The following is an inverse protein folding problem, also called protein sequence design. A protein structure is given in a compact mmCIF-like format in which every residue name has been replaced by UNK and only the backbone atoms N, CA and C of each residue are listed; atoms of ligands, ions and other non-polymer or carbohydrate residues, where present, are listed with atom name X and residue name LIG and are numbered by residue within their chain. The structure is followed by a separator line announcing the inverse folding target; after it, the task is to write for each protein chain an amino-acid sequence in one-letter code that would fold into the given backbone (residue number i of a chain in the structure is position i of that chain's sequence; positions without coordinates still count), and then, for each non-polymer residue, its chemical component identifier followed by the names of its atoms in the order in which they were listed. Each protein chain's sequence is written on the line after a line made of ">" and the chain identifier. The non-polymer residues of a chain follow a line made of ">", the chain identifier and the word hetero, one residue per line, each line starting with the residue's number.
data_IF_115945659470
#
_entry.id   IF_115945659470
#
_cell.length_a   1.000
_cell.length_b   1.000
_cell.length_c   1.000
_cell.angle_alpha   90.00
_cell.angle_beta   90.00
_cell.angle_gamma   90.00
#
_symmetry.space_group_name_H-M   'P 1'
#
loop_
_entity.id
_entity.type
_entity.pdbx_description
1 polymer ?
#
# COMPACT_ATOMS: atom_id res chain seq x y z
N UNK A 1 2.62 14.43 1.69
CA UNK A 1 1.40 15.20 2.18
C UNK A 1 0.11 15.00 1.00
N UNK A 2 -0.39 14.57 0.86
CA UNK A 2 -1.90 15.01 0.17
C UNK A 2 -2.37 16.41 -0.46
N UNK A 3 -2.15 16.37 -1.35
CA UNK A 3 -2.57 18.06 -1.63
C UNK A 3 -4.56 18.34 -1.21
N UNK A 4 -4.74 18.71 -0.68
CA UNK A 4 -5.64 19.38 0.23
C UNK A 4 -6.62 20.64 -0.74
N UNK A 5 -5.62 21.25 -1.15
CA UNK A 5 -6.08 22.39 -1.83
C UNK A 5 -6.22 22.61 -3.22
N UNK A 6 -6.88 23.33 -4.32
CA UNK A 6 -7.00 23.23 -5.85
C UNK A 6 -6.05 24.04 -5.80
N UNK A 7 -4.52 23.38 -6.77
CA UNK A 7 -3.80 24.02 -7.75
C UNK A 7 -4.22 23.85 -8.97
N UNK A 8 -4.45 25.28 -9.17
CA UNK A 8 -4.97 25.78 -10.73
C UNK A 8 -3.93 26.39 -11.57
N UNK A 9 -3.64 25.92 -13.00
CA UNK A 9 -3.08 26.36 -14.04
C UNK A 9 -3.72 27.28 -14.68
N UNK A 10 -3.34 28.12 -15.70
CA UNK A 10 -3.95 28.94 -16.80
C UNK A 10 -3.63 28.37 -18.10
N UNK A 11 -3.32 29.16 -19.00
CA UNK A 11 -3.40 28.35 -20.41
C UNK A 11 -1.76 29.44 -20.91
N UNK A 12 -2.14 30.82 -19.91
CA UNK A 12 -1.19 31.84 -20.22
C UNK A 12 0.46 31.81 -19.02
N UNK A 13 -0.12 30.45 -18.21
CA UNK A 13 1.30 30.65 -17.03
C UNK A 13 2.46 30.02 -17.17
N UNK A 14 3.12 31.27 -16.40
CA UNK A 14 4.53 30.80 -16.97
C UNK A 14 5.36 29.69 -17.00
N UNK A 15 6.88 29.53 -17.04
CA UNK A 15 7.57 28.16 -17.53
C UNK A 15 7.43 28.09 -15.38
N UNK A 16 7.93 29.08 -14.96
CA UNK A 16 8.26 28.98 -13.29
C UNK A 16 6.92 28.73 -12.95
N UNK A 17 5.51 28.80 -12.78
CA UNK A 17 4.33 28.29 -12.53
C UNK A 17 4.03 26.87 -12.76
N UNK A 18 4.20 26.47 -14.13
CA UNK A 18 4.19 25.38 -14.68
C UNK A 18 5.18 24.16 -14.01
N UNK A 19 6.25 24.46 -13.59
CA UNK A 19 6.91 23.85 -12.48
C UNK A 19 6.38 23.29 -11.49
N UNK A 20 6.15 24.71 -10.87
CA UNK A 20 5.53 24.33 -9.41
C UNK A 20 4.45 23.46 -9.56
N UNK A 21 3.76 23.39 -10.09
CA UNK A 21 2.60 22.83 -11.03
C UNK A 21 2.77 21.00 -10.93
N UNK A 22 3.50 21.04 -11.96
CA UNK A 22 4.73 19.26 -12.05
C UNK A 22 4.85 18.97 -10.96
N UNK A 23 5.64 19.72 -9.93
CA UNK A 23 6.31 19.22 -8.67
C UNK A 23 4.57 19.10 -8.06
N UNK A 24 3.84 19.61 -7.81
CA UNK A 24 2.60 18.89 -7.15
C UNK A 24 2.12 17.71 -7.96
N UNK A 25 1.73 17.49 -9.28
CA UNK A 25 1.42 16.51 -10.04
C UNK A 25 2.21 15.06 -9.15
N UNK A 26 3.43 15.55 -9.06
CA UNK A 26 4.07 14.27 -8.56
C UNK A 26 3.98 13.92 -7.09
N UNK A 27 3.95 14.94 -6.30
CA UNK A 27 3.34 15.11 -5.00
C UNK A 27 1.75 14.43 -4.76
N UNK A 28 1.19 14.21 -5.46
CA UNK A 28 -0.30 13.80 -5.61
C UNK A 28 -0.27 12.28 -6.56
N UNK A 29 0.32 11.98 -7.35
CA UNK A 29 0.47 10.83 -8.01
C UNK A 29 1.23 9.75 -7.81
N UNK A 30 2.54 10.23 -7.42
CA UNK A 30 4.15 9.40 -6.85
C UNK A 30 3.49 9.33 -5.69
N UNK A 31 3.14 10.08 -4.93
CA UNK A 31 3.65 10.49 -3.61
C UNK A 31 4.30 10.80 -2.95
N UNK A 32 5.22 10.75 -3.94
CA UNK A 32 6.80 11.56 -3.39
C UNK A 32 7.39 12.39 -5.00
N UNK A 33 8.26 13.16 -4.69
CA UNK A 33 9.31 13.52 -5.46
C UNK A 33 10.41 12.44 -5.52
N UNK A 34 10.67 12.89 -7.29
CA UNK A 34 11.42 12.32 -8.22
C UNK A 34 13.00 12.23 -7.85
N UNK A 35 13.43 11.06 -8.12
CA UNK A 35 15.09 11.27 -8.19
C UNK A 35 15.57 11.86 -9.50
N UNK A 36 16.66 12.58 -9.46
CA UNK A 36 17.10 12.84 -10.48
C UNK A 36 17.35 11.49 -11.86
N UNK A 37 17.76 10.36 -11.57
CA UNK A 37 18.06 9.24 -11.97
C UNK A 37 16.53 9.07 -12.74
N UNK A 38 15.42 9.01 -12.34
CA UNK A 38 14.21 8.76 -12.36
C UNK A 38 13.79 9.68 -13.66
N UNK A 39 13.71 10.70 -13.16
CA UNK A 39 13.42 12.06 -13.56
C UNK A 39 13.89 12.12 -15.15
N UNK A 40 15.21 11.39 -15.62
CA UNK A 40 15.71 11.06 -17.04
C UNK A 40 14.48 10.58 -17.74
N UNK A 41 13.77 9.97 -17.39
CA UNK A 41 13.12 8.42 -18.21
C UNK A 41 11.24 9.83 -18.11
N UNK A 42 11.38 11.27 -18.12
CA UNK A 42 10.10 11.67 -17.66
C UNK A 42 10.68 13.01 -18.46
N UNK A 43 12.17 13.21 -19.13
CA UNK A 43 12.12 14.77 -19.50
C UNK A 43 11.43 14.92 -20.64
N UNK A 44 10.72 14.31 -21.68
CA UNK A 44 10.27 14.89 -22.65
C UNK A 44 8.87 15.24 -22.50
N UNK A 45 8.18 14.47 -21.43
CA UNK A 45 6.97 14.96 -21.10
C UNK A 45 7.05 16.18 -19.75
N UNK A 46 8.54 16.26 -19.50
CA UNK A 46 8.06 17.73 -18.58
C UNK A 46 8.39 18.58 -19.55
N UNK A 47 9.04 18.48 -20.56
CA UNK A 47 9.42 19.55 -21.45
C UNK A 47 8.11 19.73 -22.55
N UNK A 48 7.34 19.36 -22.80
CA UNK A 48 6.01 19.33 -23.75
C UNK A 48 5.06 19.97 -22.59
N UNK A 49 5.29 19.48 -21.17
CA UNK A 49 4.01 20.18 -20.03
C UNK A 49 4.48 21.72 -19.88
N UNK A 50 5.94 21.86 -19.49
CA UNK A 50 6.42 23.35 -19.49
C UNK A 50 6.05 24.05 -20.57
N UNK A 51 6.59 23.84 -21.98
CA UNK A 51 6.34 24.47 -23.10
C UNK A 51 4.54 24.82 -23.22
N UNK A 52 3.67 23.76 -22.55
CA UNK A 52 2.12 23.93 -22.37
C UNK A 52 1.63 23.25 -23.87
N UNK A 53 2.37 22.23 -24.32
CA UNK A 53 1.60 22.23 -25.24
C UNK A 53 0.62 20.77 -25.32
N UNK A 54 0.89 20.55 -23.68
CA UNK A 54 -0.37 19.45 -22.94
C UNK A 54 -0.67 19.83 -21.92
N UNK A 55 -1.74 19.35 -21.58
CA UNK A 55 -2.05 19.58 -20.51
C UNK A 55 -2.11 19.16 -19.41
N UNK A 56 -3.15 19.11 -18.13
CA UNK A 56 -2.52 18.38 -17.29
C UNK A 56 -3.06 16.99 -17.19
N UNK A 57 -4.40 16.36 -17.54
CA UNK A 57 -5.38 15.60 -17.81
C UNK A 57 -4.26 14.69 -19.05
N UNK A 58 -3.54 15.43 -20.16
CA UNK A 58 -2.85 14.84 -20.88
C UNK A 58 -1.56 14.25 -20.57
N UNK A 59 -1.19 15.11 -19.58
CA UNK A 59 0.42 14.41 -18.77
C UNK A 59 -0.05 13.14 -17.57
N UNK A 60 -1.32 13.46 -17.21
CA UNK A 60 -1.56 13.00 -16.18
C UNK A 60 -1.67 10.97 -16.64
N UNK A 61 -2.48 10.70 -18.40
CA UNK A 61 -2.70 9.83 -18.97
C UNK A 61 -1.01 9.22 -19.05
N UNK A 62 -0.63 9.79 -19.61
CA UNK A 62 1.03 9.64 -20.15
C UNK A 62 1.55 9.47 -19.07
N UNK A 63 1.76 9.98 -17.91
CA UNK A 63 2.57 9.37 -16.63
C UNK A 63 1.84 7.87 -16.28
N UNK A 64 0.81 7.75 -16.22
CA UNK A 64 0.18 6.43 -15.51
C UNK A 64 1.07 5.24 -16.54
N UNK A 65 0.99 5.13 -17.64
CA UNK A 65 1.38 4.49 -18.64
C UNK A 65 2.98 4.29 -18.51
N UNK A 66 3.84 5.21 -17.78
CA UNK A 66 5.52 4.92 -17.77
C UNK A 66 5.65 4.33 -17.12
N UNK A 67 7.14 3.64 -17.07
CA UNK A 67 7.54 2.43 -15.49
C UNK A 67 7.28 2.72 -14.44
N UNK A 68 8.13 3.96 -14.12
CA UNK A 68 7.90 4.63 -12.71
C UNK A 68 6.71 4.63 -12.16
N UNK A 69 5.54 4.86 -13.01
CA UNK A 69 4.07 4.55 -12.09
C UNK A 69 4.23 3.22 -12.08
N UNK A 70 4.26 2.35 -13.28
CA UNK A 70 4.16 0.75 -13.13
C UNK A 70 5.02 0.20 -11.72
N UNK A 71 6.24 0.60 -12.02
CA UNK A 71 6.75 -0.60 -11.13
C UNK A 71 6.80 -0.11 -9.69
N UNK A 72 6.48 1.13 -9.08
CA UNK A 72 5.95 1.59 -7.99
C UNK A 72 4.26 1.36 -6.93
N UNK A 73 3.44 1.23 -8.29
CA UNK A 73 1.86 0.90 -8.46
C UNK A 73 1.26 -0.45 -8.82
N UNK A 74 1.45 -1.02 -9.46
CA UNK A 74 1.22 -1.79 -9.95
C UNK A 74 1.75 -3.30 -9.99
N UNK A 75 3.41 -3.58 -10.56
CA UNK A 75 4.14 -4.37 -10.33
C UNK A 75 4.23 -5.32 -8.94
N UNK A 76 4.33 -4.62 -7.89
CA UNK A 76 4.23 -5.21 -6.77
C UNK A 76 2.73 -5.63 -6.36
N UNK A 77 1.38 -5.16 -6.91
CA UNK A 77 0.88 -4.86 -6.15
C UNK A 77 -0.78 -6.14 -6.91
N UNK A 78 -1.76 -5.70 -5.76
CA UNK A 78 -2.98 -6.76 -6.55
C UNK A 78 -3.45 -5.92 -7.80
N UNK A 79 -4.29 -6.13 -8.51
CA UNK A 79 -5.06 -5.30 -9.85
C UNK A 79 -5.66 -4.60 -8.82
N UNK A 80 -6.52 -5.63 -7.59
CA UNK A 80 -7.35 -4.44 -6.53
C UNK A 80 -6.90 -3.58 -6.46
N UNK A 81 -5.77 -3.69 -5.81
CA UNK A 81 -4.89 -2.68 -4.79
C UNK A 81 -4.27 -1.89 -5.60
N UNK A 82 -4.11 -1.91 -7.11
CA UNK A 82 -3.66 -1.06 -8.15
C UNK A 82 -4.72 0.30 -8.27
N UNK A 83 -6.26 -0.87 -8.72
CA UNK A 83 -7.25 0.05 -8.72
C UNK A 83 -7.43 1.27 -7.28
N UNK A 84 -7.44 0.97 -6.44
CA UNK A 84 -7.73 1.64 -5.22
C UNK A 84 -6.43 2.91 -5.23
N UNK A 85 -5.88 2.90 -5.28
CA UNK A 85 -4.33 3.30 -5.60
C UNK A 85 -4.43 4.63 -6.83
N UNK A 86 -5.34 4.06 -7.75
CA UNK A 86 -5.85 4.80 -9.46
C UNK A 86 -6.62 5.96 -8.99
N UNK A 87 -8.01 5.06 -8.27
CA UNK A 87 -8.61 6.31 -7.75
C UNK A 87 -7.87 7.34 -6.39
N UNK A 88 -7.28 6.89 -5.95
CA UNK A 88 -6.40 8.28 -4.66
C UNK A 88 -5.62 8.83 -5.75
N UNK A 89 -4.94 8.79 -6.57
CA UNK A 89 -4.22 9.22 -7.37
C UNK A 89 -5.02 10.53 -8.11
N UNK A 90 -6.03 9.62 -9.24
CA UNK A 90 -6.41 10.91 -9.98
C UNK A 90 -8.12 11.19 -9.97
N UNK A 91 -8.72 10.65 -9.26
CA UNK A 91 -10.00 10.89 -8.55
C UNK A 91 -9.98 11.76 -7.04
N UNK A 92 -8.69 11.17 -6.18
CA UNK A 92 -9.05 12.13 -5.10
C UNK A 92 -9.73 11.20 -3.77
N UNK A 93 -10.41 9.96 -4.48
CA UNK A 93 -10.85 9.11 -3.13
C UNK A 93 -10.72 7.55 -3.34
N UNK A 94 -11.20 7.02 -2.14
CA UNK A 94 -11.36 5.19 -2.48
C UNK A 94 -12.62 5.27 -3.61
N UNK A 95 -12.78 4.09 -4.01
CA UNK A 95 -13.82 3.35 -4.16
C UNK A 95 -14.65 3.08 -3.59
N UNK A 96 -15.97 3.65 -4.02
CA UNK A 96 -17.48 3.73 -3.48
C UNK A 96 -17.95 2.52 -2.90
N UNK A 97 -17.77 1.53 -3.86
CA UNK A 97 -18.06 -0.50 -3.71
C UNK A 97 -17.61 -1.15 -4.16
N UNK A 98 -17.74 -2.53 -3.53
CA UNK A 98 -17.38 -3.30 -4.51
C UNK A 98 -17.77 -3.26 -5.86
N UNK A 99 -18.84 -2.84 -6.43
CA UNK A 99 -19.34 -3.53 -7.57
C UNK A 99 -18.51 -2.03 -9.05
N UNK A 100 -18.32 -0.56 -7.91
CA UNK A 100 -17.45 0.31 -9.02
C UNK A 100 -16.17 -0.61 -8.60
N UNK A 101 -15.52 -0.96 -7.65
CA UNK A 101 -14.07 -1.85 -7.76
C UNK A 101 -14.09 -2.93 -9.19
N UNK A 102 -14.87 -3.70 -9.05
CA UNK A 102 -15.05 -5.20 -9.99
C UNK A 102 -15.16 -4.55 -11.69
N UNK A 103 -15.95 -3.48 -11.72
CA UNK A 103 -15.89 -2.46 -13.35
C UNK A 103 -14.79 -2.28 -13.26
N UNK A 104 -14.28 -1.48 -12.66
CA UNK A 104 -12.42 -0.92 -12.87
C UNK A 104 -11.52 -1.75 -12.87
N UNK A 105 -11.93 -3.20 -12.41
CA UNK A 105 -10.88 -4.17 -12.80
C UNK A 105 -11.27 -4.83 -14.10
N UNK A 106 -12.93 -5.03 -14.64
CA UNK A 106 -13.08 -5.72 -16.19
C UNK A 106 -12.06 -4.81 -17.23
N UNK A 107 -12.31 -3.63 -17.17
CA UNK A 107 -11.36 -2.48 -17.89
C UNK A 107 -9.77 -3.06 -17.69
N UNK A 108 -9.63 -3.15 -16.51
CA UNK A 108 -7.81 -3.52 -16.42
C UNK A 108 -7.41 -4.56 -16.60
N UNK A 109 -8.34 -5.88 -16.97
CA UNK A 109 -7.77 -6.79 -17.28
C UNK A 109 -8.31 -6.91 -18.73
N UNK A 110 -9.71 -6.41 -18.95
CA UNK A 110 -9.11 -6.29 -20.72
C UNK A 110 -8.36 -5.39 -21.67
N UNK A 111 -8.59 -4.04 -21.37
CA UNK A 111 -7.79 -2.58 -21.56
C UNK A 111 -6.38 -2.74 -21.37
N UNK A 112 -6.11 -2.76 -20.18
CA UNK A 112 -4.68 -2.74 -19.42
C UNK A 112 -4.75 -1.44 -18.62
N UNK A 113 -4.00 -0.50 -18.41
CA UNK A 113 -3.65 0.04 -17.39
C UNK A 113 -4.05 1.53 -17.95
N UNK A 114 -3.21 1.49 -19.16
CA UNK A 114 -3.21 3.06 -20.10
C UNK A 114 -4.98 3.30 -20.34
N UNK A 115 -6.16 2.27 -20.49
CA UNK A 115 -7.11 2.48 -20.91
C UNK A 115 -7.93 2.66 -19.07
N UNK A 116 -7.63 2.45 -18.01
CA UNK A 116 -8.08 2.70 -16.68
C UNK A 116 -7.99 3.54 -16.58
N UNK A 117 -7.11 4.30 -16.83
CA UNK A 117 -6.90 5.63 -16.46
C UNK A 117 -7.39 6.28 -17.33
N UNK A 118 -7.07 6.45 -18.27
CA UNK A 118 -7.91 7.38 -19.42
C UNK A 118 -9.32 7.07 -18.92
N UNK A 119 -10.20 6.47 -18.57
CA UNK A 119 -11.61 6.39 -18.15
C UNK A 119 -11.69 7.19 -16.87
N UNK A 120 -10.91 6.88 -15.86
CA UNK A 120 -10.68 7.51 -14.84
C UNK A 120 -10.53 8.98 -14.84
N UNK A 121 -9.60 9.74 -15.90
CA UNK A 121 -9.52 11.30 -16.26
C UNK A 121 -10.70 11.61 -16.87
N UNK A 122 -11.47 10.78 -18.11
CA UNK A 122 -11.90 11.23 -18.83
C UNK A 122 -13.83 11.04 -18.11
N UNK A 123 -13.37 10.38 -16.97
CA UNK A 123 -15.23 10.19 -16.39
C UNK A 123 -15.69 12.14 -16.10
N UNK A 124 -17.07 11.81 -16.09
CA UNK A 124 -17.91 13.16 -15.48
C UNK A 124 -17.45 13.79 -14.34
N UNK A 125 -17.74 12.54 -13.12
CA UNK A 125 -16.88 12.69 -11.97
C UNK A 125 -15.85 14.00 -11.68
N UNK A 126 -14.84 13.70 -12.58
CA UNK A 126 -13.26 13.82 -12.49
C UNK A 126 -13.68 15.10 -12.97
N UNK A 127 -14.33 15.60 -14.40
CA UNK A 127 -14.81 16.66 -15.18
C UNK A 127 -15.75 17.66 -14.26
N UNK A 128 -15.94 16.89 -13.29
CA UNK A 128 -17.34 17.66 -12.42
C UNK A 128 -16.46 18.87 -11.21
N UNK A 129 -15.55 18.08 -10.60
CA UNK A 129 -14.70 18.00 -9.42
C UNK A 129 -12.81 19.14 -10.33
N UNK A 130 -12.82 18.68 -10.90
CA UNK A 130 -11.73 19.45 -11.01
C UNK A 130 -11.26 20.15 -12.40
N UNK A 131 -12.32 19.40 -13.38
CA UNK A 131 -12.14 20.18 -14.85
C UNK A 131 -11.18 19.98 -15.42
N UNK A 132 -10.83 21.30 -16.29
CA UNK A 132 -9.42 21.19 -16.64
C UNK A 132 -8.04 21.10 -17.07
N UNK A 133 -8.17 22.28 -15.78
CA UNK A 133 -6.50 23.08 -15.71
C UNK A 133 -6.68 22.74 -14.10
N UNK A 134 -7.28 22.00 -13.53
CA UNK A 134 -6.80 21.74 -11.79
C UNK A 134 -6.08 20.25 -11.86
N UNK A 135 -4.70 20.19 -10.75
CA UNK A 135 -4.44 19.11 -10.88
C UNK A 135 -5.44 18.04 -9.76
N UNK A 136 -5.63 16.88 -9.62
CA UNK A 136 -6.24 16.13 -9.12
C UNK A 136 -6.17 16.51 -7.21
N UNK A 137 -6.85 16.45 -6.24
CA UNK A 137 -6.82 16.56 -5.24
C UNK A 137 -7.79 15.72 -3.79
N UNK A 138 -7.09 15.98 -2.80
CA UNK A 138 -7.79 15.11 -2.15
C UNK A 138 -8.74 15.92 -1.43
N UNK A 139 -10.72 15.56 -2.03
CA UNK A 139 -11.55 16.47 -1.26
C UNK A 139 -12.73 15.75 -0.67
N UNK A 140 -12.61 16.46 0.31
CA UNK A 140 -13.60 16.14 1.72
C UNK A 140 -14.95 15.67 1.35
N UNK A 141 -15.36 15.83 0.40
CA UNK A 141 -16.57 16.33 -0.02
C UNK A 141 -17.56 15.22 -0.99
N UNK A 142 -19.48 14.68 -0.26
CA UNK A 142 -20.31 13.94 -0.31
C UNK A 142 -20.20 12.80 -0.49
N UNK A 143 -18.94 11.83 0.70
CA UNK A 143 -19.66 10.76 0.92
C UNK A 143 -21.33 10.05 0.66
N UNK A 144 -21.74 9.38 0.11
CA UNK A 144 -23.17 8.94 0.09
C UNK A 144 -23.87 8.05 1.50
N UNK A 145 -22.01 7.28 2.32
CA UNK A 145 -22.81 6.80 3.43
C UNK A 145 -21.27 6.96 4.07
N UNK A 146 -21.48 6.59 5.31
CA UNK A 146 -20.49 6.73 6.87
C UNK A 146 -19.22 5.87 6.30
N UNK A 147 -19.74 4.54 5.61
CA UNK A 147 -18.03 3.56 5.28
C UNK A 147 -16.97 4.25 4.43
N UNK A 148 -18.17 5.03 3.37
CA UNK A 148 -17.16 5.39 2.39
C UNK A 148 -16.32 6.62 2.76
N UNK A 149 -16.92 7.35 3.50
CA UNK A 149 -15.86 8.60 4.62
C UNK A 149 -15.12 8.18 5.14
N UNK A 150 -15.10 6.74 6.23
CA UNK A 150 -14.01 6.27 6.85
C UNK A 150 -12.91 5.58 6.00
N UNK A 151 -13.11 4.75 4.59
CA UNK A 151 -12.53 4.31 3.80
C UNK A 151 -11.66 5.49 2.85
N UNK A 152 -12.19 6.41 2.76
CA UNK A 152 -11.27 7.84 2.19
C UNK A 152 -10.43 8.03 3.11
N UNK A 153 -10.98 8.71 4.77
CA UNK A 153 -10.30 8.81 5.30
C UNK A 153 -9.31 8.22 5.81
N UNK A 154 -9.01 6.70 5.48
CA UNK A 154 -8.22 5.80 6.09
C UNK A 154 -7.09 5.96 5.07
N UNK A 155 -7.90 5.97 3.96
CA UNK A 155 -6.47 5.91 2.09
C UNK A 155 -5.70 7.19 2.15
N UNK A 156 -6.64 8.54 2.13
CA UNK A 156 -5.92 9.95 2.42
C UNK A 156 -4.91 9.60 3.25
N UNK A 157 -5.05 9.00 4.42
CA UNK A 157 -3.20 9.35 5.25
C UNK A 157 -2.49 8.27 4.98
N UNK A 158 -3.05 6.91 4.50
CA UNK A 158 -1.67 5.63 4.11
C UNK A 158 -0.76 6.49 3.06
N UNK A 159 0.36 6.13 3.24
CA UNK A 159 1.38 6.29 2.26
C UNK A 159 1.75 4.46 1.25
N UNK A 160 1.83 4.64 0.51
CA UNK A 160 2.08 3.52 -0.88
C UNK A 160 2.96 2.46 0.11
N UNK A 161 2.02 1.36 0.40
CA UNK A 161 2.72 -0.03 0.76
C UNK A 161 2.62 -0.19 2.39
N UNK A 162 2.06 0.70 2.81
CA UNK A 162 1.94 0.67 4.80
C UNK A 162 0.95 -0.53 5.03
N UNK A 163 -0.10 -0.56 4.53
CA UNK A 163 -0.94 -1.78 4.94
C UNK A 163 -0.60 -3.05 3.38
N UNK A 164 0.18 -2.96 3.14
CA UNK A 164 0.64 -3.89 2.56
C UNK A 164 0.42 -3.74 1.12
N UNK A 165 0.82 -4.95 -0.39
CA UNK A 165 0.53 -4.50 -1.32
C UNK A 165 -0.81 -5.66 -2.18
N UNK A 166 -1.35 -6.34 -1.30
CA UNK A 166 -2.32 -7.36 -1.84
C UNK A 166 -3.38 -7.22 -1.79
N UNK A 167 -4.29 -6.51 -0.31
CA UNK A 167 -5.67 -6.24 0.17
C UNK A 167 -5.92 -4.61 0.17
N UNK A 168 -6.96 -4.44 -0.59
CA UNK A 168 -7.65 -3.24 -0.78
C UNK A 168 -8.10 -2.74 0.83
N UNK A 169 -8.23 -1.41 0.91
CA UNK A 169 -8.67 -0.89 2.49
C UNK A 169 -10.15 -1.87 2.11
N UNK A 170 -10.72 -1.06 1.17
CA UNK A 170 -12.27 -1.57 1.40
C UNK A 170 -12.74 -3.05 1.85
N UNK A 171 -11.45 -4.17 1.36
CA UNK A 171 -11.99 -5.66 1.67
C UNK A 171 -11.46 -6.02 3.34
N UNK A 172 -10.48 -4.91 3.75
CA UNK A 172 -10.36 -5.16 4.91
C UNK A 172 -10.83 -4.51 6.06
N UNK A 173 -11.72 -3.80 5.63
CA UNK A 173 -12.61 -3.69 6.56
C UNK A 173 -13.64 -4.70 6.69
N UNK A 174 -14.37 -5.35 5.53
CA UNK A 174 -15.39 -6.18 5.29
C UNK A 174 -14.98 -7.69 5.73
N UNK A 175 -13.59 -7.70 5.52
CA UNK A 175 -13.16 -9.12 6.47
C UNK A 175 -12.92 -8.51 7.63
N UNK A 176 -12.79 -7.63 8.45
CA UNK A 176 -12.62 -7.41 9.77
C UNK A 176 -11.33 -7.83 9.76
N UNK A 177 -10.39 -7.34 8.78
CA UNK A 177 -8.54 -7.72 9.14
C UNK A 177 -8.07 -5.66 9.60
N UNK A 178 -7.05 -6.10 10.29
CA UNK A 178 -6.30 -4.48 10.63
C UNK A 178 -5.00 -5.03 10.13
N UNK A 179 -4.21 -4.28 9.44
CA UNK A 179 -2.68 -4.18 8.72
C UNK A 179 -2.06 -3.07 9.35
N UNK A 180 -2.60 -2.38 9.76
CA UNK A 180 -1.73 -1.30 10.67
C UNK A 180 -0.11 -1.06 10.88
N UNK A 181 0.17 -2.41 11.25
CA UNK A 181 1.19 -2.96 12.33
C UNK A 181 2.30 -3.55 10.99
N UNK A 182 2.22 -3.96 9.93
CA UNK A 182 2.71 -4.42 8.54
C UNK A 182 2.33 -6.23 8.80
N UNK A 183 1.77 -6.30 9.54
CA UNK A 183 1.06 -7.96 9.93
C UNK A 183 -0.37 -7.89 9.68
N UNK A 184 -1.41 -8.42 8.79
CA UNK A 184 -2.68 -8.12 8.96
C UNK A 184 -2.90 -9.61 9.68
N UNK A 185 -3.89 -9.29 11.18
CA UNK A 185 -4.65 -9.86 11.52
C UNK A 185 -5.70 -9.66 12.37
N UNK A 186 -6.71 -10.72 12.13
CA UNK A 186 -8.34 -10.43 12.31
C UNK A 186 -8.63 -10.32 13.57
N UNK A 187 -9.57 -9.29 13.78
CA UNK A 187 -9.67 -8.53 14.70
C UNK A 187 -10.39 -9.76 16.03
N UNK A 188 -10.94 -11.06 15.57
CA UNK A 188 -11.22 -12.32 16.45
C UNK A 188 -10.35 -12.58 16.84
N UNK A 189 -9.24 -12.40 16.40
CA UNK A 189 -7.62 -13.70 16.94
C UNK A 189 -7.16 -12.70 17.63
N UNK A 190 -7.43 -11.14 17.22
CA UNK A 190 -6.89 -9.98 18.65
C UNK A 190 -6.97 -10.21 19.66
N UNK A 191 -8.34 -10.76 20.21
CA UNK A 191 -9.03 -11.13 21.34
C UNK A 191 -8.80 -12.70 21.84
N UNK A 192 -8.11 -13.22 21.05
CA UNK A 192 -7.06 -14.23 21.47
C UNK A 192 -5.70 -14.71 22.36
N UNK A 193 -4.87 -13.41 21.88
CA UNK A 193 -3.80 -12.65 22.53
C UNK A 193 -4.40 -12.59 24.18
N UNK A 194 -3.90 -13.77 24.81
CA UNK A 194 -4.08 -13.90 26.53
C UNK A 194 -3.58 -12.16 26.84
N UNK A 195 -3.61 -11.79 27.77
CA UNK A 195 -3.42 -11.04 28.64
C UNK A 195 -2.18 -11.47 29.41
N UNK A 196 -1.09 -10.41 28.78
CA UNK A 196 0.05 -11.32 29.97
C UNK A 196 0.08 -10.81 31.63
N UNK A 197 -0.10 -11.81 31.91
CA UNK A 197 -0.22 -11.60 33.31
C UNK A 197 0.83 -10.17 33.88
N UNK A 198 0.05 -9.43 34.63
CA UNK A 198 0.68 -8.16 35.34
C UNK A 198 2.38 -8.84 35.37
N UNK A 199 3.13 -8.17 35.24
CA UNK A 199 4.51 -8.89 35.91
C UNK A 199 4.51 -8.12 37.39
N UNK A 200 4.39 -9.01 38.35
CA UNK A 200 4.32 -8.93 39.62
C UNK A 200 5.22 -8.74 40.21
N UNK A 201 5.48 -7.54 40.95
CA UNK A 201 6.61 -6.84 41.90
C UNK A 201 8.04 -7.05 41.47
N UNK A 202 8.71 -5.55 41.27
CA UNK A 202 10.06 -5.71 41.43
C UNK A 202 10.44 -6.15 43.04
N UNK A 203 10.67 -7.57 42.90
CA UNK A 203 11.60 -7.70 44.21
C UNK A 203 12.56 -6.59 44.52
N UNK A 204 11.86 -5.87 45.71
CA UNK A 204 13.59 -5.18 46.36
C UNK A 204 14.38 -5.92 46.84
N UNK A 205 15.74 -5.44 46.05
CA UNK A 205 16.52 -6.05 46.89
C UNK A 205 17.18 -5.50 47.77
N UNK A 206 16.82 -5.59 48.91
CA UNK A 206 17.49 -5.04 50.11
C UNK A 206 19.66 -5.30 49.77
N UNK A 207 20.14 -4.05 49.83
CA UNK A 207 21.77 -4.19 50.07
C UNK A 207 21.89 -5.20 51.03
N UNK A 208 21.98 -6.75 51.11
CA UNK A 208 22.88 -7.48 51.62
C UNK A 208 22.83 -9.00 51.78
N UNK A 209 22.82 -9.78 50.40
CA UNK A 209 23.07 -10.64 50.44
C UNK A 209 24.35 -10.79 49.68
N UNK A 210 25.64 -11.20 50.15
CA UNK A 210 26.40 -12.05 49.41
C UNK A 210 25.99 -13.11 48.99
N UNK A 211 26.45 -13.54 47.13
CA UNK A 211 26.04 -14.57 46.55
C UNK A 211 26.78 -15.37 46.89
N UNK A 212 26.78 -16.28 48.06
CA UNK A 212 27.62 -17.85 47.76
C UNK A 212 27.40 -18.35 46.81
N UNK A 213 28.71 -18.94 46.57
CA UNK A 213 29.09 -19.77 45.61
C UNK A 213 28.02 -20.99 44.75
N UNK A 214 27.71 -21.20 45.83
CA UNK A 214 26.19 -22.09 45.40
C UNK A 214 25.10 -21.22 44.82
N UNK A 215 25.13 -19.90 45.00
CA UNK A 215 24.07 -19.63 44.05
C UNK A 215 24.30 -19.17 43.13
N UNK A 216 25.88 -18.19 42.60
CA UNK A 216 26.55 -18.60 41.22
C UNK A 216 26.45 -19.72 40.11
N UNK A 217 26.60 -21.31 41.16
CA UNK A 217 26.09 -22.56 40.63
C UNK A 217 24.93 -22.37 40.15
N UNK A 218 24.01 -22.23 40.74
CA UNK A 218 22.56 -22.53 40.30
C UNK A 218 21.82 -22.06 39.02
N UNK A 219 22.83 -20.50 39.29
CA UNK A 219 22.64 -19.50 37.75
C UNK A 219 22.89 -19.61 36.69
N UNK A 220 24.45 -20.31 36.83
CA UNK A 220 25.09 -20.45 35.55
C UNK A 220 24.32 -21.88 34.86
N UNK A 221 23.33 -22.99 36.30
CA UNK A 221 23.02 -23.93 35.80
C UNK A 221 21.50 -23.79 34.73
N UNK A 222 20.85 -22.61 35.25
CA UNK A 222 19.65 -21.74 34.46
C UNK A 222 19.80 -20.70 33.67
N UNK A 223 21.03 -20.64 33.65
CA UNK A 223 21.40 -19.75 31.82
C UNK A 223 21.53 -20.85 30.97
N UNK A 224 22.47 -21.89 31.57
CA UNK A 224 22.55 -23.01 30.35
C UNK A 224 21.17 -24.14 30.25
N UNK A 225 20.40 -24.11 31.23
CA UNK A 225 19.26 -24.90 30.42
C UNK A 225 17.94 -23.91 29.43
N UNK A 226 18.09 -22.45 30.19
CA UNK A 226 17.93 -21.14 28.69
C UNK A 226 18.29 -21.23 27.84
N UNK A 227 19.62 -21.64 27.73
CA UNK A 227 20.73 -21.56 26.26
C UNK A 227 20.32 -22.88 25.74
N UNK A 228 20.05 -24.03 26.17
CA UNK A 228 19.64 -25.27 25.35
C UNK A 228 18.18 -25.15 25.31
N UNK A 229 17.36 -24.79 25.73
CA UNK A 229 15.69 -24.68 25.32
C UNK A 229 15.97 -23.48 23.88
N UNK A 230 16.37 -22.71 24.23
CA UNK A 230 16.65 -21.98 22.73
C UNK A 230 17.41 -22.23 21.62
N UNK A 231 18.18 -23.01 21.88
CA UNK A 231 18.49 -23.98 20.72
C UNK A 231 18.06 -24.96 20.44
N UNK A 232 16.44 -25.19 21.10
CA UNK A 232 15.58 -26.20 20.69
C UNK A 232 14.25 -25.42 19.48
N UNK A 233 14.93 -24.12 19.97
CA UNK A 233 13.45 -23.27 18.60
C UNK A 233 14.49 -23.05 17.22
N UNK A 234 13.47 -23.46 15.90
CA UNK A 234 14.46 -23.17 15.19
C UNK A 234 14.59 -22.10 14.90
N UNK A 235 15.44 -22.10 14.27
CA UNK A 235 16.30 -20.58 13.48
C UNK A 235 14.86 -19.99 12.35
N UNK A 236 15.05 -18.72 12.03
CA UNK A 236 13.77 -18.57 11.21
C UNK A 236 14.20 -19.12 9.78
N UNK A 237 13.20 -19.90 9.68
CA UNK A 237 12.84 -20.68 7.93
C UNK A 237 13.01 -19.85 7.19
N UNK A 238 14.09 -20.48 5.89
CA UNK A 238 14.36 -20.01 5.04
C UNK A 238 13.54 -19.81 3.97
N UNK A 239 13.40 -18.91 3.05
CA UNK A 239 12.24 -18.27 2.38
C UNK A 239 12.31 -19.67 1.22
N UNK A 240 13.28 -20.50 0.98
CA UNK A 240 12.73 -21.59 0.14
C UNK A 240 12.14 -23.04 0.57
N UNK A 241 11.73 -22.90 2.11
CA UNK A 241 11.31 -23.96 2.85
C UNK A 241 9.63 -23.91 2.94
N UNK A 242 9.56 -21.77 2.71
CA UNK A 242 8.25 -21.40 2.86
C UNK A 242 7.83 -22.25 1.72
N UNK A 243 8.30 -21.60 0.61
CA UNK A 243 7.97 -21.89 -0.97
C UNK A 243 7.47 -23.64 -1.13
N UNK A 244 8.89 -24.43 -0.21
CA UNK A 244 8.31 -25.99 -0.45
C UNK A 244 7.24 -26.55 -0.01
N UNK A 245 6.68 -25.83 1.69
CA UNK A 245 5.91 -25.92 2.41
C UNK A 245 3.82 -25.73 1.47
N UNK A 246 4.27 -24.39 0.68
CA UNK A 246 3.47 -23.78 0.69
C UNK A 246 2.71 -24.90 -0.79
N UNK A 247 4.00 -25.35 -1.59
CA UNK A 247 3.88 -26.15 -2.80
C UNK A 247 3.28 -27.20 -2.36
N UNK A 248 3.63 -27.92 -1.13
CA UNK A 248 3.18 -29.32 -0.89
C UNK A 248 1.70 -28.95 -0.45
N UNK A 249 0.98 -27.99 -0.06
CA UNK A 249 -0.01 -27.63 0.86
C UNK A 249 -1.13 -27.59 -0.63
N UNK A 250 -0.68 -26.79 -1.82
CA UNK A 250 -1.28 -26.38 -2.92
C UNK A 250 -1.37 -27.76 -3.40
N UNK A 251 -0.47 -28.71 -3.21
CA UNK A 251 -0.90 -29.87 -4.23
C UNK A 251 -2.05 -31.04 -2.87
N UNK A 252 -2.49 -30.70 -1.90
CA UNK A 252 -2.95 -31.13 -1.02
C UNK A 252 -4.69 -31.19 -1.59
N UNK A 253 -4.78 -29.68 -1.79
CA UNK A 253 -6.24 -28.96 -2.09
C UNK A 253 -6.65 -28.40 -3.25
N UNK A 254 -5.87 -29.52 -4.28
CA UNK A 254 -5.90 -29.76 -5.77
C UNK A 254 -6.44 -31.00 -6.24
N UNK A 255 -7.28 -31.11 -7.20
CA UNK A 255 -7.70 -32.91 -7.86
C UNK A 255 -6.41 -33.04 -8.47
N UNK A 256 -6.61 -34.47 -8.98
CA UNK A 256 -5.02 -34.88 -9.54
C UNK A 256 -5.02 -34.80 -10.99
N UNK A 257 -6.27 -34.39 -11.38
CA UNK A 257 -6.35 -33.51 -13.31
C UNK A 257 -5.86 -31.77 -13.14
N UNK A 258 -5.98 -31.15 -12.22
CA UNK A 258 -5.69 -29.72 -11.77
C UNK A 258 -3.79 -29.73 -11.74
N UNK A 259 -3.56 -30.39 -10.85
CA UNK A 259 -1.70 -30.39 -10.42
C UNK A 259 -1.24 -30.32 -11.98
N UNK A 260 -1.66 -31.50 -12.91
CA UNK A 260 -0.74 -31.83 -13.77
C UNK A 260 -0.81 -30.48 -15.29
N UNK A 261 -1.95 -29.57 -14.79
CA UNK A 261 -1.76 -28.19 -16.10
C UNK A 261 -0.64 -27.10 -15.09
N UNK A 262 -0.60 -27.41 -13.75
CA UNK A 262 0.45 -26.31 -13.15
C UNK A 262 1.55 -26.11 -13.38
N UNK A 263 2.30 -27.40 -13.32
CA UNK A 263 3.43 -27.89 -13.61
C UNK A 263 4.11 -28.33 -15.05
N UNK A 264 2.64 -27.84 -16.02
CA UNK A 264 3.57 -28.01 -17.06
C UNK A 264 4.38 -26.77 -17.71
N UNK A 265 5.27 -26.99 -17.40
CA UNK A 265 6.26 -26.53 -18.55
C UNK A 265 7.72 -27.09 -18.39
#
# INVERSE_FOLDING_TARGET
>A
MTLTQPVTTRHDASPEEREFVLKQIYQQVLERQLYESERKQLVDLEKDFIKGKIGIRHFLKSLAVRPIYLELFYENSSNMKFIENACKHFLGRAPKNNEELHEWDDILVRHGVGALVSELVDSEEYRKSFGYFTIPYWHEHRFESAGEYIENEKLGHEHAGQRGWAIPTHYQHELHIDCDGGTCVREEDKSKVQEVPPIEEVLDLSTDTKMTPKHIQRLSLCVKEITEILSLYPQPVTPKEIETDLQQKVLEYVSITNANLLFKN
#
